data_IF_834779805274
#
_entry.id   IF_834779805274
#
_cell.length_a   1.000
_cell.length_b   1.000
_cell.length_c   1.000
_cell.angle_alpha   90.00
_cell.angle_beta   90.00
_cell.angle_gamma   90.00
#
_symmetry.space_group_name_H-M   'P 1'
#
loop_
_entity.id
_entity.type
_entity.pdbx_description
1 polymer ?
#
# COMPACT_ATOMS: atom_id res chain seq x y z
N UNK A 1 16.17 10.03 27.36
CA UNK A 1 16.97 10.23 26.43
C UNK A 1 16.17 10.75 25.22
N UNK A 2 15.73 12.17 24.79
CA UNK A 2 15.03 12.43 23.81
C UNK A 2 14.95 11.55 22.62
N UNK A 3 13.61 11.41 22.21
CA UNK A 3 13.42 10.96 20.76
C UNK A 3 13.37 12.11 19.69
N UNK A 4 14.38 12.18 18.86
CA UNK A 4 14.13 13.39 17.65
C UNK A 4 12.87 13.16 17.53
N UNK A 5 11.20 14.21 17.30
CA UNK A 5 10.27 13.58 16.59
C UNK A 5 10.75 14.42 15.79
N UNK A 6 11.04 14.23 15.01
CA UNK A 6 11.10 14.46 13.50
C UNK A 6 9.55 14.61 12.68
N UNK A 7 8.82 14.91 13.18
CA UNK A 7 7.70 15.13 12.51
C UNK A 7 7.18 16.56 11.67
N UNK A 8 6.74 16.33 10.55
CA UNK A 8 6.52 17.78 10.00
C UNK A 8 5.52 18.81 9.96
N UNK A 9 5.06 18.17 11.19
CA UNK A 9 4.05 19.25 11.91
C UNK A 9 5.23 20.41 12.58
N UNK A 10 6.05 19.28 13.69
CA UNK A 10 6.72 19.87 14.49
C UNK A 10 8.03 20.95 13.56
N UNK A 11 8.48 20.48 12.49
CA UNK A 11 9.34 20.68 11.77
C UNK A 11 8.73 22.17 10.89
N UNK A 12 7.82 22.64 11.26
CA UNK A 12 7.10 23.80 10.50
C UNK A 12 6.59 24.14 11.44
N UNK A 13 6.66 24.04 12.92
CA UNK A 13 6.31 24.70 14.14
C UNK A 13 4.63 24.66 13.75
N UNK A 14 4.45 23.98 13.70
CA UNK A 14 2.42 23.88 13.84
C UNK A 14 2.54 22.86 15.05
N UNK A 15 1.82 23.44 16.04
CA UNK A 15 1.49 22.88 16.88
C UNK A 15 0.02 21.91 17.09
N UNK A 16 -0.21 21.05 17.03
CA UNK A 16 -1.08 19.74 16.52
C UNK A 16 -1.66 18.91 18.00
N UNK A 17 -2.72 19.14 18.12
CA UNK A 17 -3.36 17.83 19.02
C UNK A 17 -3.72 16.71 18.06
N UNK A 18 -3.05 15.59 18.79
CA UNK A 18 -3.42 13.87 18.08
C UNK A 18 -4.80 13.80 17.56
N UNK A 19 -5.71 13.97 18.22
CA UNK A 19 -7.18 13.86 17.68
C UNK A 19 -7.53 14.39 16.36
N UNK A 20 -6.78 15.99 16.44
CA UNK A 20 -6.89 16.96 14.83
C UNK A 20 -5.68 16.44 13.90
N UNK A 21 -5.13 15.91 14.42
CA UNK A 21 -4.01 15.17 13.56
C UNK A 21 -4.71 13.96 12.66
N UNK A 22 -5.07 13.05 13.37
CA UNK A 22 -5.94 11.97 13.28
C UNK A 22 -7.16 12.21 12.47
N UNK A 23 -7.70 13.00 12.32
CA UNK A 23 -8.50 13.45 12.07
C UNK A 23 -8.45 13.76 10.27
N UNK A 24 -7.07 15.39 10.14
CA UNK A 24 -7.01 15.75 9.20
C UNK A 24 -6.47 14.78 8.34
N UNK A 25 -5.66 13.32 8.50
CA UNK A 25 -4.87 12.52 7.72
C UNK A 25 -6.17 11.67 7.50
N UNK A 26 -6.44 10.55 8.72
CA UNK A 26 -7.10 9.57 8.33
C UNK A 26 -8.45 9.75 7.41
N UNK A 27 -9.16 10.62 7.24
CA UNK A 27 -10.58 10.83 7.05
C UNK A 27 -9.78 11.09 5.10
N UNK A 28 -9.62 11.96 4.79
CA UNK A 28 -9.28 12.75 3.67
C UNK A 28 -8.74 11.21 2.79
N UNK A 29 -7.51 10.81 3.41
CA UNK A 29 -6.56 9.36 2.87
C UNK A 29 -7.66 8.21 1.81
N UNK A 30 -8.54 8.41 3.46
CA UNK A 30 -9.70 7.38 2.78
C UNK A 30 -10.39 7.46 2.14
N UNK A 31 -10.98 8.94 1.48
CA UNK A 31 -12.11 9.25 0.93
C UNK A 31 -10.94 9.71 -0.72
N UNK A 32 -10.18 9.62 -0.72
CA UNK A 32 -9.66 10.10 -2.15
C UNK A 32 -10.08 9.54 -3.64
N UNK A 33 -10.23 10.78 -4.41
CA UNK A 33 -11.28 9.94 -5.77
C UNK A 33 -10.37 9.45 -6.59
N UNK A 34 -10.29 8.51 -7.17
CA UNK A 34 -9.72 8.31 -8.10
C UNK A 34 -9.28 9.37 -9.27
N UNK A 35 -8.18 8.80 -9.76
CA UNK A 35 -8.07 10.06 -11.28
C UNK A 35 -9.14 9.33 -12.04
N UNK A 36 -9.43 10.56 -12.92
CA UNK A 36 -10.84 10.24 -13.48
C UNK A 36 -10.89 9.29 -15.18
N UNK A 37 -9.58 8.12 -14.99
CA UNK A 37 -8.98 7.39 -16.45
C UNK A 37 -9.07 6.75 -15.65
N UNK A 38 -8.77 6.43 -14.42
CA UNK A 38 -9.18 4.53 -13.72
C UNK A 38 -10.24 3.90 -13.90
N UNK A 39 -10.89 4.20 -14.11
CA UNK A 39 -12.25 3.53 -13.96
C UNK A 39 -12.43 2.76 -15.81
N UNK A 40 -12.34 3.98 -16.49
CA UNK A 40 -12.31 3.46 -18.01
C UNK A 40 -11.02 2.39 -17.72
N UNK A 41 -10.02 2.51 -17.76
CA UNK A 41 -8.71 2.16 -17.53
C UNK A 41 -9.28 0.80 -16.92
N UNK A 42 -9.63 0.25 -15.77
CA UNK A 42 -9.91 -0.67 -15.57
C UNK A 42 -11.09 -1.75 -15.94
N UNK A 43 -12.35 -0.99 -16.74
CA UNK A 43 -13.17 -1.51 -17.45
C UNK A 43 -12.54 -1.98 -18.81
N UNK A 44 -11.28 -1.20 -19.65
CA UNK A 44 -10.70 -2.18 -20.74
C UNK A 44 -9.90 -3.41 -20.28
N UNK A 45 -9.51 -3.05 -19.06
CA UNK A 45 -8.77 -4.72 -18.63
C UNK A 45 -9.64 -5.85 -18.45
N UNK A 46 -11.20 -5.52 -17.70
CA UNK A 46 -11.68 -6.12 -17.57
C UNK A 46 -12.17 -7.22 -18.65
N UNK A 47 -12.26 -6.46 -19.79
CA UNK A 47 -12.76 -6.13 -21.24
C UNK A 47 -11.72 -7.61 -21.78
N UNK A 48 -10.64 -7.19 -21.69
CA UNK A 48 -9.70 -8.52 -22.23
C UNK A 48 -9.49 -9.77 -20.92
N UNK A 49 -10.22 -9.71 -19.95
CA UNK A 49 -10.35 -11.37 -19.45
C UNK A 49 -9.13 -11.33 -18.49
N UNK A 50 -8.50 -10.28 -17.86
CA UNK A 50 -7.54 -10.32 -17.52
C UNK A 50 -7.71 -9.92 -15.72
N UNK A 51 -7.03 -10.82 -15.00
CA UNK A 51 -7.60 -10.69 -13.53
C UNK A 51 -6.38 -9.39 -12.97
N UNK A 52 -6.83 -9.03 -12.07
CA UNK A 52 -6.51 -7.60 -11.45
C UNK A 52 -6.41 -7.82 -9.76
N UNK A 53 -5.25 -7.36 -9.14
CA UNK A 53 -5.19 -7.64 -8.06
C UNK A 53 -4.56 -6.12 -7.64
N UNK A 54 -4.57 -5.59 -6.47
CA UNK A 54 -4.32 -4.55 -5.67
C UNK A 54 -3.48 -4.64 -4.88
N UNK A 55 -2.32 -3.93 -4.69
CA UNK A 55 -1.43 -4.01 -4.03
C UNK A 55 -0.81 -2.96 -3.12
N UNK A 56 -1.30 -3.09 -1.97
CA UNK A 56 -0.70 -1.62 -1.14
C UNK A 56 0.03 -1.36 0.36
N UNK A 57 0.48 -0.65 0.92
CA UNK A 57 1.09 -0.05 1.92
C UNK A 57 -0.14 0.48 3.16
N UNK A 58 -0.64 0.69 2.60
CA UNK A 58 -2.44 0.90 3.61
C UNK A 58 -2.70 -0.42 4.36
N UNK A 59 -3.70 0.04 5.77
CA UNK A 59 -4.09 -1.15 6.20
C UNK A 59 -5.12 -1.82 4.90
N UNK A 60 -5.40 -2.85 5.22
CA UNK A 60 -6.22 -3.91 4.80
C UNK A 60 -8.00 -3.16 5.24
N UNK A 61 -8.24 -2.47 6.32
CA UNK A 61 -9.41 -1.40 6.75
C UNK A 61 -9.22 0.01 5.68
N UNK A 62 -7.79 0.84 5.73
CA UNK A 62 -7.99 1.64 5.11
C UNK A 62 -8.33 1.72 3.21
N UNK A 63 -7.87 0.56 3.14
CA UNK A 63 -7.90 0.27 1.67
C UNK A 63 -9.20 -0.20 0.89
N UNK A 64 -10.08 -1.02 1.94
CA UNK A 64 -11.17 -1.48 1.74
C UNK A 64 -12.13 -0.34 1.76
N UNK A 65 -11.95 0.38 2.84
CA UNK A 65 -12.97 2.07 2.87
C UNK A 65 -13.02 2.88 1.29
N UNK A 66 -11.11 2.92 1.35
CA UNK A 66 -10.72 3.92 0.02
C UNK A 66 -11.41 3.45 -1.08
N UNK A 67 -11.24 1.99 -1.39
CA UNK A 67 -12.14 1.22 -2.69
C UNK A 67 -14.10 1.61 -2.81
N UNK A 68 -14.01 1.11 -1.73
CA UNK A 68 -15.77 1.51 -1.43
C UNK A 68 -16.12 2.80 -1.90
N UNK A 69 -15.59 3.55 -1.37
CA UNK A 69 -15.55 5.22 -1.25
C UNK A 69 -15.37 5.32 -2.71
N UNK A 70 -14.72 4.52 -3.29
CA UNK A 70 -14.20 5.35 -4.96
C UNK A 70 -15.36 4.14 -5.92
N UNK A 71 -15.37 3.13 -5.82
CA UNK A 71 -16.81 2.74 -6.61
C UNK A 71 -15.38 1.76 -7.14
N UNK A 72 -14.43 0.88 -6.68
CA UNK A 72 -13.48 -0.04 -7.44
C UNK A 72 -13.45 -1.30 -7.00
N UNK A 73 -14.16 -1.72 -5.69
CA UNK A 73 -14.00 -2.71 -5.22
C UNK A 73 -14.19 -4.13 -6.14
N UNK A 74 -14.81 -3.70 -7.04
CA UNK A 74 -15.59 -5.21 -8.11
C UNK A 74 -14.60 -5.24 -9.24
N UNK A 75 -13.66 -4.09 -9.52
CA UNK A 75 -12.26 -4.46 -10.38
C UNK A 75 -11.19 -5.31 -9.88
N UNK A 76 -11.36 -5.47 -8.63
CA UNK A 76 -10.19 -6.54 -7.96
C UNK A 76 -11.01 -7.49 -7.83
N UNK A 77 -10.21 -8.94 -8.02
CA UNK A 77 -10.22 -10.23 -7.22
C UNK A 77 -9.31 -10.31 -6.15
N UNK A 78 -8.56 -9.77 -5.68
CA UNK A 78 -7.93 -9.53 -4.49
C UNK A 78 -7.29 -8.17 -3.98
N UNK A 79 -7.34 -7.82 -3.34
CA UNK A 79 -6.47 -6.78 -2.40
C UNK A 79 -5.13 -7.25 -1.59
N UNK A 80 -4.55 -6.47 -1.71
CA UNK A 80 -3.12 -7.09 -0.24
C UNK A 80 -2.80 -5.95 0.06
N UNK A 81 -2.56 -6.02 1.56
CA UNK A 81 -2.02 -4.95 2.37
C UNK A 81 -0.67 -5.82 2.65
N UNK A 82 0.46 -4.64 3.14
CA UNK A 82 1.39 -5.27 3.96
C UNK A 82 1.04 -5.20 5.47
N UNK A 83 -0.11 -5.32 5.73
CA UNK A 83 -0.58 -5.38 7.14
C UNK A 83 -0.49 -6.67 7.47
N UNK A 84 -0.36 -8.22 6.70
CA UNK A 84 -0.40 -9.46 6.44
C UNK A 84 1.43 -10.18 6.35
N UNK A 85 2.19 -9.06 5.65
CA UNK A 85 3.21 -9.35 6.02
C UNK A 85 4.64 -8.74 6.71
N UNK A 86 3.99 -7.51 7.30
CA UNK A 86 4.92 -6.15 8.42
C UNK A 86 6.08 -6.09 7.04
N UNK A 87 5.93 -5.81 5.96
CA UNK A 87 7.39 -5.64 5.29
C UNK A 87 7.08 -4.64 4.21
N UNK A 88 7.10 -2.98 4.14
CA UNK A 88 7.17 -2.56 3.31
C UNK A 88 7.56 -2.48 2.01
N UNK A 89 6.62 -2.21 0.35
CA UNK A 89 7.49 -1.68 -0.32
C UNK A 89 8.82 -0.83 -0.31
N UNK A 90 9.79 -1.00 -0.80
CA UNK A 90 9.91 -1.75 -2.36
C UNK A 90 10.50 -3.00 -2.05
N UNK A 91 10.37 -3.80 -0.65
CA UNK A 91 10.91 -4.69 -0.51
C UNK A 91 10.51 -6.61 -1.48
N UNK A 92 11.56 -7.07 -1.91
CA UNK A 92 11.06 -8.33 -2.91
C UNK A 92 10.52 -9.68 -2.15
N UNK A 93 10.72 -9.81 -0.95
CA UNK A 93 10.19 -10.72 0.34
C UNK A 93 8.50 -10.26 -0.12
N UNK A 94 7.96 -8.88 -0.05
CA UNK A 94 6.68 -8.67 0.21
C UNK A 94 5.86 -9.42 -1.41
N UNK A 95 6.17 -9.03 -2.77
CA UNK A 95 6.28 -9.43 -4.06
C UNK A 95 6.06 -10.94 -3.70
N UNK A 96 6.97 -11.71 -3.25
CA UNK A 96 7.33 -12.61 -3.53
C UNK A 96 6.79 -13.87 -2.47
N UNK A 97 6.63 -13.68 -1.59
CA UNK A 97 5.54 -14.24 -0.35
C UNK A 97 3.89 -14.28 -1.33
N UNK A 98 3.73 -13.30 -1.87
CA UNK A 98 2.03 -13.49 -2.16
C UNK A 98 2.27 -14.07 -3.87
N UNK A 99 3.14 -14.21 -4.43
CA UNK A 99 2.88 -15.10 -6.08
C UNK A 99 3.25 -16.50 -5.20
N UNK A 100 3.51 -17.15 -3.50
CA UNK A 100 3.45 -18.23 -3.68
C UNK A 100 5.14 -18.73 -3.90
N UNK A 101 5.92 -17.67 -4.13
CA UNK A 101 7.39 -18.07 -4.78
C UNK A 101 8.19 -17.66 -3.33
N UNK A 102 7.36 -17.60 -2.30
CA UNK A 102 8.48 -17.70 -0.90
C UNK A 102 10.08 -18.33 -1.39
N UNK A 103 10.16 -19.42 -1.64
CA UNK A 103 10.83 -19.94 -1.69
C UNK A 103 12.51 -19.85 -2.57
N UNK A 104 11.86 -18.61 -3.46
CA UNK A 104 12.92 -18.33 -4.02
C UNK A 104 13.74 -16.89 -3.56
N UNK A 105 13.28 -16.53 -1.46
CA UNK A 105 14.03 -15.53 -1.10
C UNK A 105 15.30 -16.66 -0.46
N UNK A 106 15.29 -17.54 -0.39
CA UNK A 106 16.13 -18.66 0.19
C UNK A 106 17.25 -18.39 -1.15
N UNK A 107 16.85 -19.03 -2.52
CA UNK A 107 18.09 -19.14 -3.58
C UNK A 107 18.83 -17.65 -3.58
N UNK A 108 17.89 -15.89 -3.53
CA UNK A 108 18.68 -15.15 -3.51
C UNK A 108 20.14 -14.92 -2.42
N UNK A 109 19.87 -15.51 -1.14
CA UNK A 109 20.53 -15.58 0.25
C UNK A 109 22.20 -16.60 -0.35
N UNK A 110 22.02 -17.31 -1.27
CA UNK A 110 23.18 -18.29 -1.71
C UNK A 110 24.22 -17.03 -3.07
N UNK A 111 23.40 -16.42 -3.73
CA UNK A 111 23.97 -15.68 -5.23
C UNK A 111 25.23 -14.48 -4.65
N UNK A 112 25.25 -14.18 -3.65
CA UNK A 112 26.29 -13.23 -3.06
C UNK A 112 27.66 -13.59 -2.04
N UNK A 113 28.18 -14.94 -2.80
CA UNK A 113 29.65 -15.07 -2.22
C UNK A 113 30.26 -14.19 -3.42
N UNK A 114 31.81 -13.88 -3.69
CA UNK A 114 32.18 -13.27 -4.04
C UNK A 114 31.89 -12.63 -5.72
N UNK A 115 32.32 -11.39 -5.89
CA UNK A 115 33.20 -10.73 -6.86
C UNK A 115 32.68 -9.34 -6.92
N UNK A 116 34.20 -8.47 -6.42
CA UNK A 116 34.22 -7.21 -5.73
C UNK A 116 33.27 -6.38 -5.25
#
# INVERSE_FOLDING_TARGET
MSRLRNEVAHNNSIELAEAAAREAIVTPLRSLPPHPDVKAGLQALEALGVRLISFTNSSNKGVQTQFENAGLIEFFEARYSIEDIQIYKPALAMVLTRLGRRSLLGAAKGCCSTIF
#
